data_IF_306583004936
#
_entry.id   IF_306583004936
#
_cell.length_a   1.000
_cell.length_b   1.000
_cell.length_c   1.000
_cell.angle_alpha   90.00
_cell.angle_beta   90.00
_cell.angle_gamma   90.00
#
_symmetry.space_group_name_H-M   'P 1'
#
loop_
_entity.id
_entity.type
_entity.pdbx_description
1 polymer ?
#
# COMPACT_ATOMS: atom_id res chain seq x y z
N UNK A 1 33.04 -0.56 4.13
CA UNK A 1 32.58 0.19 3.25
C UNK A 1 33.51 1.31 2.42
N UNK A 2 34.03 1.46 1.08
CA UNK A 2 34.48 2.08 0.45
C UNK A 2 33.42 3.89 0.71
N UNK A 3 34.26 4.58 0.71
CA UNK A 3 33.79 6.18 1.06
C UNK A 3 33.05 6.39 -0.90
N UNK A 4 32.01 7.33 -0.30
CA UNK A 4 31.76 7.56 -2.08
C UNK A 4 32.53 8.68 -2.41
N UNK A 5 33.58 9.25 -1.48
CA UNK A 5 34.44 9.86 -1.92
C UNK A 5 35.77 9.94 -2.14
N UNK A 6 36.15 8.52 -1.68
CA UNK A 6 37.56 7.87 -1.49
C UNK A 6 38.46 7.42 -3.17
N UNK A 7 39.50 7.63 -3.35
CA UNK A 7 39.86 6.67 -4.45
C UNK A 7 39.39 5.37 -5.16
N UNK A 8 38.81 5.32 -6.13
CA UNK A 8 38.43 4.18 -6.34
C UNK A 8 39.25 2.81 -6.37
N UNK A 9 38.79 1.63 -6.14
CA UNK A 9 39.47 0.61 -5.68
C UNK A 9 39.99 -0.01 -7.33
N UNK A 10 39.31 0.47 -8.58
CA UNK A 10 39.60 -0.58 -9.69
C UNK A 10 40.65 -0.08 -10.16
N UNK A 11 41.46 0.70 -9.49
CA UNK A 11 42.95 1.73 -10.20
C UNK A 11 42.45 2.53 -11.21
N UNK A 12 41.40 3.06 -11.15
CA UNK A 12 41.35 4.06 -11.84
C UNK A 12 41.73 5.52 -11.90
N UNK A 13 42.08 6.00 -10.69
CA UNK A 13 42.30 6.97 -9.98
C UNK A 13 41.11 8.02 -9.87
N UNK A 14 39.97 7.85 -10.02
CA UNK A 14 39.14 8.71 -9.78
C UNK A 14 38.10 8.32 -8.22
N UNK A 15 37.23 9.60 -8.02
CA UNK A 15 36.46 9.21 -6.86
C UNK A 15 35.93 7.85 -7.49
N UNK A 16 35.27 7.04 -6.01
CA UNK A 16 34.52 6.26 -6.62
C UNK A 16 33.53 6.47 -7.07
N UNK A 17 32.51 7.65 -6.69
CA UNK A 17 31.36 7.99 -6.85
C UNK A 17 31.28 8.29 -8.23
N UNK A 18 32.13 8.77 -9.10
CA UNK A 18 32.73 9.16 -10.30
C UNK A 18 32.79 7.93 -11.24
N UNK A 19 33.40 7.05 -11.01
CA UNK A 19 34.01 5.91 -11.37
C UNK A 19 33.17 4.42 -11.57
N UNK A 20 33.03 3.61 -10.57
CA UNK A 20 32.27 2.36 -10.68
C UNK A 20 31.36 2.39 -9.80
N UNK A 21 30.97 3.29 -8.75
CA UNK A 21 29.42 3.47 -8.22
C UNK A 21 28.65 3.95 -9.61
N UNK A 22 28.68 5.00 -10.32
CA UNK A 22 28.37 5.66 -11.48
C UNK A 22 28.07 4.69 -12.86
N UNK A 23 29.22 3.61 -12.83
CA UNK A 23 28.76 2.30 -13.78
C UNK A 23 27.66 1.56 -13.16
N UNK A 24 28.11 1.20 -12.15
CA UNK A 24 27.09 -0.05 -11.66
C UNK A 24 25.49 1.07 -11.77
N UNK A 25 25.21 2.43 -11.72
CA UNK A 25 24.00 3.33 -11.70
C UNK A 25 23.54 2.98 -13.26
N UNK A 26 24.63 3.03 -14.38
CA UNK A 26 24.02 3.25 -15.22
C UNK A 26 24.07 1.97 -15.93
N UNK A 27 24.60 0.44 -15.36
CA UNK A 27 24.53 -0.68 -15.58
C UNK A 27 22.54 -1.34 -15.24
N UNK A 28 22.49 -0.32 -13.72
CA UNK A 28 21.26 -0.79 -13.50
C UNK A 28 20.38 -0.30 -14.05
N UNK A 29 20.06 1.11 -14.66
CA UNK A 29 18.77 1.67 -15.53
C UNK A 29 19.24 0.66 -17.05
N UNK A 30 20.17 -0.17 -17.47
CA UNK A 30 20.06 -0.54 -18.41
C UNK A 30 19.23 -2.10 -18.55
N UNK A 31 19.40 -2.34 -17.19
CA UNK A 31 18.99 -3.79 -16.89
C UNK A 31 17.74 -3.73 -16.39
N UNK A 32 17.29 -2.64 -16.09
CA UNK A 32 15.87 -2.11 -15.63
C UNK A 32 14.97 -1.33 -17.26
N UNK A 33 15.35 -1.33 -18.18
CA UNK A 33 14.81 -1.19 -19.77
C UNK A 33 14.65 -2.94 -19.79
N UNK A 34 15.41 -3.62 -19.91
CA UNK A 34 15.84 -4.68 -20.40
C UNK A 34 14.59 -5.78 -20.18
N UNK A 35 14.29 -5.52 -18.66
CA UNK A 35 13.26 -6.33 -18.02
C UNK A 35 11.81 -5.55 -18.43
N UNK A 36 11.81 -4.20 -18.32
CA UNK A 36 10.58 -3.83 -18.41
C UNK A 36 10.40 -3.85 -19.98
N UNK A 37 11.37 -3.78 -21.30
CA UNK A 37 10.69 -4.54 -22.70
C UNK A 37 10.66 -5.79 -22.55
N UNK A 38 10.88 -6.54 -21.87
CA UNK A 38 10.70 -8.16 -21.89
C UNK A 38 9.53 -8.26 -21.08
N UNK A 39 9.13 -7.72 -20.04
CA UNK A 39 7.58 -7.64 -19.63
C UNK A 39 6.36 -7.24 -21.08
N UNK A 40 7.13 -6.48 -21.77
CA UNK A 40 6.43 -5.56 -22.80
C UNK A 40 5.95 -7.03 -23.89
N UNK A 41 7.02 -7.15 -24.42
CA UNK A 41 7.77 -8.11 -25.51
C UNK A 41 6.64 -9.67 -24.64
N UNK A 42 6.23 -9.47 -23.73
CA UNK A 42 5.36 -11.37 -22.75
C UNK A 42 4.13 -10.97 -23.38
N UNK A 43 3.75 -9.43 -22.57
CA UNK A 43 2.38 -9.04 -23.28
C UNK A 43 1.68 -9.26 -24.58
N UNK A 44 2.67 -8.48 -25.66
CA UNK A 44 2.41 -8.65 -26.94
C UNK A 44 2.37 -9.72 -27.63
N UNK A 45 2.83 -10.89 -27.10
CA UNK A 45 3.19 -11.72 -27.22
C UNK A 45 1.51 -13.14 -26.51
N UNK A 46 1.03 -12.47 -25.59
CA UNK A 46 0.33 -12.91 -25.18
C UNK A 46 -1.01 -12.17 -25.59
N UNK A 47 -0.95 -11.31 -26.16
CA UNK A 47 -2.35 -10.44 -26.65
C UNK A 47 -2.40 -10.58 -28.07
N UNK A 48 -1.02 -11.06 -28.94
CA UNK A 48 -0.82 -11.59 -30.40
C UNK A 48 -1.25 -13.01 -30.45
N UNK A 49 -1.27 -13.91 -29.59
CA UNK A 49 -1.48 -15.34 -29.90
C UNK A 49 -2.78 -15.57 -29.18
N UNK A 50 -3.30 -14.93 -28.29
CA UNK A 50 -4.50 -15.52 -27.47
C UNK A 50 -5.11 -14.82 -26.53
N UNK A 51 -5.40 -13.89 -27.74
CA UNK A 51 -6.64 -12.20 -26.91
C UNK A 51 -7.91 -13.20 -26.65
N UNK A 52 -8.00 -14.27 -27.99
CA UNK A 52 -9.55 -14.56 -27.57
C UNK A 52 -9.64 -15.63 -26.15
N UNK A 53 -8.63 -16.28 -26.04
CA UNK A 53 -8.70 -16.70 -24.93
C UNK A 53 -8.62 -15.91 -23.16
N UNK A 54 -8.16 -14.96 -23.81
CA UNK A 54 -8.04 -13.66 -22.52
C UNK A 54 -9.61 -13.26 -22.34
N UNK A 55 -10.19 -12.75 -23.54
CA UNK A 55 -11.63 -12.50 -23.44
C UNK A 55 -12.73 -13.42 -22.80
N UNK A 56 -11.98 -14.69 -23.19
CA UNK A 56 -13.11 -15.80 -22.70
C UNK A 56 -13.02 -15.61 -21.17
N UNK A 57 -11.75 -15.53 -20.47
CA UNK A 57 -11.68 -15.83 -19.05
C UNK A 57 -12.44 -14.41 -18.52
N UNK A 58 -11.68 -13.18 -19.09
CA UNK A 58 -12.50 -12.15 -18.53
C UNK A 58 -14.40 -11.93 -18.53
N UNK A 59 -14.52 -12.24 -19.65
CA UNK A 59 -16.62 -12.48 -19.90
C UNK A 59 -16.65 -13.53 -18.55
N UNK A 60 -15.90 -14.71 -18.15
CA UNK A 60 -16.12 -15.70 -17.15
C UNK A 60 -16.28 -14.99 -15.61
N UNK A 61 -15.72 -13.81 -15.30
CA UNK A 61 -15.35 -13.49 -14.07
C UNK A 61 -15.69 -12.14 -13.71
N UNK A 62 -15.84 -11.48 -14.95
CA UNK A 62 -16.07 -9.81 -15.14
C UNK A 62 -18.08 -9.81 -14.80
N UNK A 63 -18.40 -10.37 -14.90
CA UNK A 63 -19.99 -10.40 -14.68
C UNK A 63 -20.42 -10.61 -12.95
N UNK A 64 -19.53 -11.58 -12.36
CA UNK A 64 -19.58 -11.83 -11.00
C UNK A 64 -19.57 -11.07 -10.08
N UNK A 65 -18.92 -9.58 -10.30
CA UNK A 65 -18.31 -8.73 -9.67
C UNK A 65 -19.10 -7.46 -10.26
N UNK A 66 -19.44 -6.31 -8.97
CA UNK A 66 -20.28 -4.67 -9.34
C UNK A 66 -18.97 -4.39 -9.80
N UNK A 67 -18.43 -3.81 -11.06
CA UNK A 67 -17.89 -3.15 -11.26
C UNK A 67 -17.59 -1.70 -11.74
N UNK A 68 -17.14 -0.64 -11.85
CA UNK A 68 -17.18 0.80 -12.30
C UNK A 68 -16.31 0.49 -13.60
N UNK A 69 -16.40 1.25 -14.58
CA UNK A 69 -15.09 1.14 -15.76
C UNK A 69 -13.76 0.78 -15.35
N UNK A 70 -13.10 1.37 -14.37
CA UNK A 70 -11.79 1.90 -14.20
C UNK A 70 -11.32 0.61 -13.18
N UNK A 71 -12.53 0.21 -11.97
CA UNK A 71 -12.09 -1.19 -12.02
C UNK A 71 -12.34 -2.45 -12.53
N UNK A 72 -13.26 -2.50 -13.42
CA UNK A 72 -13.16 -3.62 -14.32
C UNK A 72 -12.24 -3.63 -15.36
N UNK A 73 -11.18 -2.27 -16.02
CA UNK A 73 -10.34 -2.30 -16.73
C UNK A 73 -9.27 -3.09 -16.16
N UNK A 74 -8.86 -2.44 -14.45
CA UNK A 74 -7.66 -2.63 -13.58
C UNK A 74 -8.18 -4.41 -13.01
N UNK A 75 -9.60 -4.91 -12.81
CA UNK A 75 -9.65 -6.19 -12.36
C UNK A 75 -9.29 -6.90 -14.05
N UNK A 76 -9.58 -6.92 -15.17
CA UNK A 76 -9.37 -7.53 -16.23
C UNK A 76 -7.93 -7.74 -16.35
N UNK A 77 -7.15 -6.63 -16.27
CA UNK A 77 -5.32 -6.88 -15.94
C UNK A 77 -4.91 -8.00 -15.50
N UNK A 78 -5.65 -7.93 -14.46
CA UNK A 78 -5.44 -8.64 -13.25
C UNK A 78 -5.42 -10.27 -13.42
N UNK A 79 -6.67 -10.24 -14.07
CA UNK A 79 -7.29 -12.02 -14.57
C UNK A 79 -6.69 -12.45 -15.95
N UNK A 80 -6.15 -11.44 -16.92
CA UNK A 80 -4.99 -11.79 -17.65
C UNK A 80 -4.15 -12.27 -16.92
N UNK A 81 -3.38 -11.44 -16.37
CA UNK A 81 -1.86 -11.69 -15.70
C UNK A 81 -1.90 -13.08 -14.66
N UNK A 82 -3.43 -13.19 -13.96
CA UNK A 82 -3.66 -14.74 -13.30
C UNK A 82 -3.63 -15.60 -14.62
N UNK A 83 -4.66 -15.71 -15.59
CA UNK A 83 -4.43 -16.64 -16.67
C UNK A 83 -2.97 -17.09 -17.40
N UNK A 84 -2.48 -15.96 -17.70
CA UNK A 84 -1.02 -16.33 -18.42
C UNK A 84 0.34 -17.00 -17.56
N UNK A 85 -0.29 -16.62 -16.46
CA UNK A 85 1.22 -17.23 -15.40
C UNK A 85 0.85 -18.39 -14.58
N UNK A 86 -0.71 -19.13 -14.65
CA UNK A 86 -0.94 -19.97 -13.98
C UNK A 86 -1.43 -21.23 -14.15
N UNK A 87 -2.75 -20.76 -15.57
CA UNK A 87 -3.77 -21.60 -16.36
C UNK A 87 -2.65 -22.18 -17.12
N UNK A 88 -2.69 -23.83 -16.89
CA UNK A 88 -2.01 -24.82 -17.71
C UNK A 88 -3.29 -25.30 -19.26
N UNK A 89 -2.78 -24.73 -20.26
CA UNK A 89 -3.82 -24.94 -21.66
C UNK A 89 -3.25 -26.36 -22.08
N UNK A 90 -4.10 -26.54 -23.26
CA UNK A 90 -4.09 -28.22 -23.47
C UNK A 90 -2.74 -28.55 -23.99
N UNK A 91 -1.97 -28.12 -24.01
CA UNK A 91 -0.33 -28.44 -24.46
C UNK A 91 0.12 -28.43 -22.80
N UNK A 92 -0.27 -28.39 -21.95
CA UNK A 92 0.64 -28.57 -19.96
C UNK A 92 1.26 -27.76 -20.25
N UNK A 93 1.13 -26.66 -20.62
CA UNK A 93 2.17 -25.80 -20.50
C UNK A 93 0.93 -23.80 -20.13
N UNK A 94 1.66 -23.13 -19.41
CA UNK A 94 0.99 -21.83 -19.50
C UNK A 94 2.08 -20.82 -20.05
N UNK A 95 0.75 -19.60 -20.47
CA UNK A 95 1.66 -18.58 -21.46
C UNK A 95 2.71 -18.29 -21.12
N UNK A 96 3.42 -17.71 -19.85
CA UNK A 96 4.44 -17.57 -19.79
C UNK A 96 5.87 -18.84 -19.94
N UNK A 97 5.24 -19.89 -19.99
CA UNK A 97 6.51 -20.98 -20.40
C UNK A 97 6.49 -20.97 -21.60
N UNK A 98 5.39 -20.61 -22.26
CA UNK A 98 5.51 -20.57 -24.25
C UNK A 98 6.08 -19.58 -24.87
N UNK A 99 5.83 -18.30 -23.71
CA UNK A 99 6.98 -17.46 -23.75
C UNK A 99 8.02 -17.92 -23.60
N UNK A 100 8.32 -18.16 -22.47
CA UNK A 100 9.96 -18.80 -22.14
C UNK A 100 10.77 -19.59 -23.25
N UNK A 101 9.95 -20.91 -23.95
CA UNK A 101 10.34 -21.42 -24.91
C UNK A 101 10.29 -20.35 -26.29
N UNK A 102 9.55 -19.48 -26.16
CA UNK A 102 9.86 -18.40 -27.82
C UNK A 102 11.07 -17.61 -27.69
N UNK A 103 11.31 -17.32 -26.67
CA UNK A 103 12.69 -16.17 -26.18
C UNK A 103 13.78 -17.00 -26.19
N UNK A 104 14.04 -18.21 -26.53
CA UNK A 104 15.29 -19.18 -26.27
C UNK A 104 16.15 -18.49 -27.37
N UNK A 105 17.29 -18.59 -26.95
CA UNK A 105 18.39 -18.04 -27.97
C UNK A 105 18.41 -16.61 -27.99
N UNK A 106 17.40 -15.81 -27.73
CA UNK A 106 17.15 -13.99 -27.83
C UNK A 106 17.98 -13.13 -27.01
N UNK A 107 18.21 -14.19 -25.75
CA UNK A 107 18.75 -13.36 -24.83
C UNK A 107 20.26 -12.67 -25.10
N UNK A 108 20.54 -11.51 -24.93
CA UNK A 108 21.78 -10.56 -25.05
C UNK A 108 22.29 -10.71 -24.19
N UNK A 109 21.92 -10.99 -23.03
CA UNK A 109 22.51 -11.31 -21.08
C UNK A 109 22.20 -12.73 -19.78
N UNK A 110 23.00 -13.54 -20.21
CA UNK A 110 22.56 -14.47 -19.53
C UNK A 110 21.37 -14.14 -17.98
N UNK A 111 22.10 -12.86 -16.93
CA UNK A 111 20.99 -12.47 -16.44
C UNK A 111 20.06 -12.04 -16.62
N UNK A 112 19.58 -11.75 -17.56
CA UNK A 112 18.44 -11.39 -18.35
C UNK A 112 17.46 -12.36 -18.54
N UNK A 113 18.01 -13.14 -18.91
CA UNK A 113 17.42 -14.83 -19.28
C UNK A 113 16.74 -15.74 -18.40
N UNK A 114 18.16 -16.04 -16.99
CA UNK A 114 17.97 -16.49 -15.34
C UNK A 114 16.92 -15.67 -15.19
N UNK A 115 16.30 -14.11 -15.25
CA UNK A 115 15.41 -13.82 -14.47
C UNK A 115 14.24 -14.01 -14.81
N UNK A 116 14.32 -13.93 -16.77
CA UNK A 116 12.53 -14.32 -17.37
C UNK A 116 12.25 -15.98 -17.24
N UNK A 117 13.26 -16.93 -17.10
CA UNK A 117 13.06 -17.93 -16.83
C UNK A 117 12.07 -18.28 -15.54
N UNK A 118 12.66 -17.48 -14.13
CA UNK A 118 12.28 -17.38 -13.01
C UNK A 118 11.04 -16.96 -13.03
N UNK A 119 10.33 -16.37 -13.68
CA UNK A 119 9.15 -15.80 -13.87
C UNK A 119 8.03 -16.95 -13.84
N UNK A 120 8.00 -17.85 -14.30
CA UNK A 120 7.59 -19.15 -14.28
C UNK A 120 6.65 -19.74 -13.13
N UNK A 121 7.69 -18.67 -12.16
CA UNK A 121 7.16 -19.76 -10.60
C UNK A 121 6.49 -18.29 -9.89
N UNK A 122 6.26 -17.18 -10.71
CA UNK A 122 5.63 -15.95 -10.30
C UNK A 122 3.95 -16.32 -10.35
N UNK A 123 3.37 -15.42 -9.74
CA UNK A 123 2.00 -15.64 -9.87
C UNK A 123 1.21 -14.00 -9.42
N UNK A 124 0.36 -13.20 -9.45
CA UNK A 124 -0.25 -12.30 -8.73
C UNK A 124 -0.97 -12.84 -7.45
N UNK A 125 -0.92 -11.65 -6.37
CA UNK A 125 -1.68 -11.90 -5.19
C UNK A 125 -2.05 -10.93 -4.42
N UNK A 126 -2.35 -10.55 -3.46
CA UNK A 126 -2.84 -9.42 -2.35
C UNK A 126 -1.97 -9.19 -1.66
N UNK A 127 -0.98 -8.05 -1.65
CA UNK A 127 0.02 -7.89 -1.16
C UNK A 127 -0.08 -6.69 0.28
N UNK A 128 0.33 -6.76 1.23
CA UNK A 128 0.18 -5.30 2.55
C UNK A 128 1.34 -4.57 2.21
N UNK A 129 1.76 -3.36 2.57
CA UNK A 129 2.71 -2.69 2.54
C UNK A 129 3.35 -2.56 4.19
N UNK A 130 4.12 -3.36 4.03
CA UNK A 130 4.69 -3.22 6.04
C UNK A 130 5.87 -2.53 5.91
N UNK A 131 6.65 -2.21 5.04
CA UNK A 131 7.63 -0.96 5.16
C UNK A 131 8.19 -0.44 4.09
N UNK A 132 8.18 1.11 3.59
CA UNK A 132 8.73 2.33 2.68
C UNK A 132 10.10 2.52 3.41
N UNK A 133 11.08 2.07 2.32
CA UNK A 133 12.66 2.80 2.18
C UNK A 133 12.77 3.72 0.23
N UNK A 134 12.42 4.66 0.80
CA UNK A 134 12.39 5.59 -0.35
C UNK A 134 11.77 4.32 -1.62
N UNK A 135 12.51 3.98 -2.27
CA UNK A 135 11.72 3.40 -3.45
C UNK A 135 11.83 1.98 -3.43
N UNK A 136 11.82 1.74 -2.20
CA UNK A 136 12.02 0.16 -2.00
C UNK A 136 10.93 -0.18 -0.48
N UNK A 137 10.31 -1.58 -1.13
CA UNK A 137 9.05 -1.63 -0.14
C UNK A 137 8.99 -2.79 0.40
N UNK A 138 8.44 -3.15 1.07
CA UNK A 138 8.75 -4.79 1.98
C UNK A 138 7.19 -4.89 1.97
N UNK A 139 6.34 -5.96 1.02
CA UNK A 139 5.53 -6.55 0.94
C UNK A 139 5.32 -7.85 1.64
N UNK A 140 4.30 -7.60 2.38
CA UNK A 140 3.46 -8.68 2.56
C UNK A 140 2.60 -9.57 2.03
N UNK A 141 2.59 -10.79 1.57
CA UNK A 141 1.78 -11.88 1.11
C UNK A 141 0.24 -11.70 2.05
N UNK A 142 -0.55 -11.20 1.81
CA UNK A 142 -1.97 -10.83 2.70
C UNK A 142 -2.51 -12.64 3.40
N UNK A 143 -2.08 -13.05 2.19
CA UNK A 143 -2.76 -14.88 2.88
C UNK A 143 -1.44 -15.55 3.06
N UNK A 144 -0.46 -15.77 2.83
CA UNK A 144 0.61 -16.74 3.28
C UNK A 144 1.68 -16.15 4.46
N UNK A 145 1.57 -14.62 4.45
CA UNK A 145 2.40 -13.75 4.87
C UNK A 145 3.91 -13.67 4.74
N UNK A 146 4.18 -14.01 3.79
CA UNK A 146 5.39 -14.58 3.06
C UNK A 146 6.30 -12.82 2.86
N UNK A 147 7.18 -12.40 2.93
CA UNK A 147 7.49 -11.42 2.72
C UNK A 147 8.56 -11.17 1.78
N UNK A 148 8.50 -10.00 0.71
CA UNK A 148 9.49 -9.94 0.43
C UNK A 148 9.62 -8.37 -0.55
N UNK A 149 10.95 -7.93 -0.97
CA UNK A 149 11.58 -6.98 -1.06
C UNK A 149 11.43 -6.53 -2.55
N UNK A 150 10.15 -5.38 -2.96
CA UNK A 150 9.83 -4.89 -3.73
C UNK A 150 10.36 -3.72 -4.46
N UNK A 151 10.79 -3.34 -5.61
CA UNK A 151 11.22 -1.90 -5.73
C UNK A 151 10.23 -2.03 -7.21
N UNK A 152 9.73 -0.54 -7.49
CA UNK A 152 9.01 -0.24 -8.43
C UNK A 152 9.95 1.11 -9.41
N UNK A 153 9.99 0.46 -10.28
CA UNK A 153 10.90 1.18 -11.35
C UNK A 153 10.02 1.95 -12.30
N UNK A 154 10.81 3.47 -11.92
CA UNK A 154 9.92 4.49 -12.87
C UNK A 154 8.43 5.08 -12.31
N UNK A 155 8.13 4.75 -10.87
CA UNK A 155 6.70 5.01 -10.60
C UNK A 155 7.55 6.88 -9.90
N UNK A 156 6.31 7.72 -9.56
CA UNK A 156 6.45 8.80 -9.07
C UNK A 156 5.77 8.90 -8.15
N UNK A 157 5.09 8.15 -7.52
CA UNK A 157 3.44 8.28 -6.54
C UNK A 157 4.43 7.08 -5.65
N UNK A 158 4.22 7.64 -4.00
CA UNK A 158 4.79 6.88 -3.34
C UNK A 158 3.81 5.62 -2.79
N UNK A 159 3.82 4.61 -2.18
CA UNK A 159 2.98 3.79 -1.17
C UNK A 159 2.89 4.30 -0.07
N UNK A 160 1.87 4.03 0.83
CA UNK A 160 1.63 4.32 2.41
C UNK A 160 2.13 2.92 3.08
N UNK A 161 3.02 2.94 4.27
CA UNK A 161 2.34 1.50 5.36
C UNK A 161 0.92 0.95 5.15
N UNK A 162 0.39 -0.22 5.70
CA UNK A 162 -0.55 -0.46 5.38
C UNK A 162 -1.86 -0.44 4.63
N UNK A 163 -0.97 -0.04 3.14
CA UNK A 163 -1.74 -0.39 2.11
C UNK A 163 -2.04 -1.39 1.25
N UNK A 164 -2.71 -2.16 0.90
CA UNK A 164 -2.97 -3.29 0.33
C UNK A 164 -2.46 -2.94 -1.27
N UNK A 165 -1.57 -4.01 -2.00
CA UNK A 165 -1.37 -3.63 -3.72
C UNK A 165 -1.93 -5.13 -3.95
N UNK A 166 -3.26 -5.22 -5.21
CA UNK A 166 -3.16 -6.48 -5.64
C UNK A 166 -2.10 -6.22 -7.13
N UNK A 167 -1.74 -7.41 -7.82
CA UNK A 167 -0.87 -7.62 -8.87
C UNK A 167 -0.02 -8.74 -8.51
N UNK A 168 1.17 -8.34 -9.62
CA UNK A 168 2.26 -9.37 -9.30
C UNK A 168 3.55 -9.08 -9.38
N UNK A 169 4.37 -9.32 -7.99
CA UNK A 169 5.93 -9.26 -8.72
C UNK A 169 6.77 -10.46 -9.17
N UNK A 170 7.90 -10.00 -10.04
CA UNK A 170 8.62 -11.11 -10.48
C UNK A 170 10.20 -10.51 -10.45
N UNK A 171 10.78 -11.95 -10.18
CA UNK A 171 12.43 -11.63 -9.69
C UNK A 171 13.46 -10.51 -10.72
N UNK A 172 13.77 -9.67 -9.59
CA UNK A 172 14.57 -8.72 -10.15
C UNK A 172 16.12 -8.33 -9.17
N UNK A 173 17.49 -9.40 -9.59
CA UNK A 173 18.84 -8.90 -8.89
C UNK A 173 18.26 -9.49 -7.46
N UNK A 174 17.89 -8.96 -6.29
CA UNK A 174 17.87 -9.25 -5.33
C UNK A 174 16.62 -8.57 -4.63
N UNK A 175 15.90 -8.49 -5.67
CA UNK A 175 14.40 -7.73 -5.10
C UNK A 175 13.46 -8.41 -6.15
N UNK A 176 12.12 -8.05 -6.14
CA UNK A 176 11.41 -8.00 -7.17
C UNK A 176 11.36 -7.07 -7.89
N UNK A 177 10.06 -6.57 -8.73
CA UNK A 177 9.76 -5.56 -9.65
C UNK A 177 8.45 -5.79 -9.83
N UNK A 178 7.68 -4.70 -9.68
CA UNK A 178 6.39 -5.29 -10.75
C UNK A 178 6.62 -5.90 -11.89
N UNK A 179 5.40 -6.45 -12.03
CA UNK A 179 5.34 -6.84 -13.47
C UNK A 179 3.91 -6.17 -14.16
N UNK A 180 3.91 -5.04 -14.98
CA UNK A 180 2.54 -4.19 -15.56
C UNK A 180 2.33 -3.11 -14.57
N UNK A 181 1.44 -3.37 -14.41
CA UNK A 181 0.65 -2.81 -13.35
C UNK A 181 -0.07 -3.38 -11.89
N UNK A 182 -0.22 -2.26 -10.83
CA UNK A 182 -1.06 -2.88 -9.77
C UNK A 182 -2.24 -2.20 -9.35
N UNK A 183 -3.05 -2.53 -8.90
CA UNK A 183 -4.36 -1.32 -8.03
C UNK A 183 -3.98 -1.60 -6.61
N UNK A 184 -4.06 -0.78 -6.00
CA UNK A 184 -4.01 -0.41 -4.63
C UNK A 184 -4.96 -0.16 -4.01
N UNK A 185 -5.26 -0.46 -2.18
CA UNK A 185 -6.31 -0.12 -1.60
C UNK A 185 -5.47 0.74 -0.55
N UNK A 186 -6.40 1.91 -0.36
CA UNK A 186 -6.58 2.75 0.91
C UNK A 186 -6.02 2.24 1.84
N UNK A 187 -5.25 2.62 2.94
CA UNK A 187 -5.62 1.97 4.59
C UNK A 187 -6.28 1.46 4.95
N UNK A 188 -7.71 2.33 4.92
CA UNK A 188 -8.58 2.33 5.63
C UNK A 188 -9.61 0.76 4.64
N UNK A 189 -10.06 0.85 3.53
CA UNK A 189 -10.06 -0.32 2.62
C UNK A 189 -9.37 -1.31 3.21
N UNK A 190 -8.04 -1.33 3.36
CA UNK A 190 -7.01 -2.53 4.11
C UNK A 190 -7.41 -2.91 4.74
N UNK A 191 -7.83 -2.64 6.17
CA UNK A 191 -8.38 -2.82 7.19
C UNK A 191 -9.74 -3.49 7.15
N UNK A 192 -10.77 -2.37 6.31
CA UNK A 192 -11.66 -3.22 6.35
C UNK A 192 -12.16 -4.61 5.43
N UNK A 193 -11.00 -4.69 4.25
CA UNK A 193 -11.04 -5.98 3.98
C UNK A 193 -10.49 -6.74 4.66
N UNK A 194 -9.51 -6.69 5.66
CA UNK A 194 -9.36 -7.65 6.25
C UNK A 194 -10.13 -8.11 7.42
N UNK A 195 -10.78 -7.50 8.20
CA UNK A 195 -11.85 -7.70 8.93
C UNK A 195 -13.30 -8.51 8.66
N UNK A 196 -13.70 -7.87 7.17
CA UNK A 196 -14.71 -8.94 6.30
C UNK A 196 -14.14 -10.11 5.78
N UNK A 197 -12.83 -10.33 5.78
CA UNK A 197 -12.57 -11.27 4.96
C UNK A 197 -12.04 -12.66 6.28
N UNK A 198 -11.48 -11.58 7.50
CA UNK A 198 -10.67 -12.61 8.48
C UNK A 198 -12.10 -14.12 8.84
N UNK A 199 -13.12 -13.54 9.03
CA UNK A 199 -14.16 -15.10 9.34
C UNK A 199 -13.66 -16.00 8.48
N UNK A 200 -14.01 -15.94 7.19
CA UNK A 200 -13.75 -16.51 6.10
C UNK A 200 -12.34 -17.19 5.68
N UNK A 201 -11.59 -16.57 6.10
CA UNK A 201 -10.04 -16.88 5.99
C UNK A 201 -9.51 -18.10 7.24
N UNK A 202 -10.31 -17.53 8.01
CA UNK A 202 -9.92 -18.31 9.56
C UNK A 202 -10.23 -19.92 9.81
N UNK A 203 -11.33 -20.56 8.79
CA UNK A 203 -11.47 -21.97 8.38
C UNK A 203 -10.70 -22.50 7.24
N UNK A 204 -9.76 -21.61 6.25
CA UNK A 204 -9.14 -22.40 5.19
C UNK A 204 -7.56 -22.14 5.47
N UNK A 205 -6.92 -23.00 5.18
CA UNK A 205 -5.27 -23.18 4.84
C UNK A 205 -5.23 -22.76 3.27
N UNK A 206 -4.44 -21.79 3.79
CA UNK A 206 -4.81 -20.32 2.21
C UNK A 206 -2.83 -20.63 2.02
N UNK A 207 -2.62 -21.53 0.55
CA UNK A 207 -1.44 -21.77 0.34
C UNK A 207 -0.87 -21.26 -1.02
N UNK A 208 -0.05 -21.26 -1.22
CA UNK A 208 0.05 -20.91 -3.15
C UNK A 208 -0.45 -21.28 -4.10
N UNK A 209 -0.87 -22.23 -4.09
CA UNK A 209 -1.96 -23.59 -4.78
C UNK A 209 -3.26 -22.81 -4.93
N UNK A 210 -3.97 -22.57 -3.57
CA UNK A 210 -4.97 -22.00 -3.17
C UNK A 210 -5.08 -20.77 -3.78
N UNK A 211 -4.35 -20.05 -3.71
CA UNK A 211 -4.37 -18.78 -4.13
C UNK A 211 -3.99 -18.81 -5.86
N UNK A 212 -3.33 -19.71 -6.20
CA UNK A 212 -2.92 -19.54 -7.52
C UNK A 212 -4.54 -20.08 -8.24
N UNK A 213 -5.20 -21.14 -7.24
CA UNK A 213 -6.71 -21.22 -7.82
C UNK A 213 -7.92 -20.67 -7.38
N UNK A 214 -8.15 -19.33 -6.67
CA UNK A 214 -8.77 -19.14 -6.48
C UNK A 214 -8.46 -17.59 -6.40
N UNK A 215 -7.51 -17.02 -7.25
CA UNK A 215 -6.76 -15.53 -7.72
C UNK A 215 -7.82 -14.88 -8.47
N UNK A 216 -8.83 -15.11 -9.19
CA UNK A 216 -9.66 -14.54 -9.93
C UNK A 216 -10.82 -14.16 -8.92
N UNK A 217 -11.10 -14.86 -7.62
CA UNK A 217 -12.61 -15.00 -6.76
C UNK A 217 -11.62 -13.42 -5.88
N UNK A 218 -10.77 -13.91 -5.32
CA UNK A 218 -10.28 -12.94 -4.39
C UNK A 218 -9.50 -11.65 -4.61
N UNK A 219 -9.26 -11.73 -5.53
CA UNK A 219 -8.82 -10.62 -6.23
C UNK A 219 -10.37 -9.63 -6.63
N UNK A 220 -11.27 -10.60 -7.24
CA UNK A 220 -12.44 -9.54 -7.49
C UNK A 220 -12.99 -9.14 -6.36
N UNK A 221 -13.37 -9.38 -5.21
CA UNK A 221 -13.44 -9.23 -3.64
C UNK A 221 -13.03 -7.92 -3.34
N UNK A 222 -11.57 -7.90 -3.84
CA UNK A 222 -10.55 -6.45 -3.33
C UNK A 222 -10.73 -5.87 -4.26
N UNK A 223 -10.96 -6.03 -5.31
CA UNK A 223 -11.21 -4.52 -6.46
C UNK A 223 -12.45 -4.39 -6.06
N UNK A 224 -13.76 -4.76 -6.09
CA UNK A 224 -15.03 -4.55 -5.55
C UNK A 224 -15.61 -3.46 -4.93
N UNK A 225 -14.38 -4.35 -3.72
CA UNK A 225 -15.11 -3.52 -2.03
C UNK A 225 -15.04 -2.01 -2.22
N UNK A 226 -15.76 -1.33 -1.42
CA UNK A 226 -16.10 -0.17 -1.48
C UNK A 226 -16.30 0.29 -0.06
N UNK A 227 -15.75 1.53 0.33
CA UNK A 227 -16.28 1.91 2.07
C UNK A 227 -17.54 2.74 2.02
N UNK A 228 -18.56 1.75 2.77
CA UNK A 228 -20.09 2.60 2.79
C UNK A 228 -19.19 3.71 4.11
N UNK A 229 -20.60 4.61 4.35
CA UNK A 229 -20.62 5.14 5.31
C UNK A 229 -20.62 4.72 6.73
N UNK A 230 -21.37 3.87 7.36
CA UNK A 230 -21.04 3.07 8.46
C UNK A 230 -19.70 2.80 8.69
N UNK A 231 -18.66 2.27 7.11
CA UNK A 231 -17.65 1.94 7.55
C UNK A 231 -16.54 3.11 7.58
N UNK A 232 -16.76 4.00 7.10
CA UNK A 232 -16.22 5.37 7.75
C UNK A 232 -16.36 6.36 9.06
N UNK A 233 -17.51 5.68 9.99
CA UNK A 233 -17.71 5.68 10.71
C UNK A 233 -17.55 5.48 12.11
N UNK A 234 -17.60 3.97 11.74
CA UNK A 234 -17.51 2.91 12.79
C UNK A 234 -15.78 2.78 12.70
N UNK A 235 -14.39 3.57 12.88
CA UNK A 235 -13.46 3.39 12.54
C UNK A 235 -12.99 1.95 13.35
N UNK A 236 -12.11 1.09 13.62
CA UNK A 236 -11.67 0.21 14.05
C UNK A 236 -10.42 0.66 15.18
N UNK A 237 -10.77 0.60 16.30
CA UNK A 237 -9.50 1.15 17.82
C UNK A 237 -8.78 -0.21 17.31
N UNK A 238 -7.53 -0.04 16.90
CA UNK A 238 -6.38 -1.40 16.43
C UNK A 238 -5.85 -1.83 17.84
N UNK A 239 -5.56 -1.29 18.89
CA UNK A 239 -5.06 -1.61 20.00
C UNK A 239 -6.02 -0.50 21.67
N UNK A 240 -5.63 -1.39 22.81
CA UNK A 240 -5.43 -0.80 23.89
C UNK A 240 -5.16 0.45 24.10
N UNK A 241 -3.60 1.25 23.50
CA UNK A 241 -3.41 2.35 23.96
C UNK A 241 -4.39 3.19 22.90
N UNK A 242 -4.34 2.91 21.60
CA UNK A 242 -5.51 3.87 20.98
C UNK A 242 -7.03 4.19 21.88
N UNK A 243 -6.97 3.10 22.28
CA UNK A 243 -8.59 3.37 22.80
C UNK A 243 -8.68 4.17 24.18
N UNK A 244 -7.29 4.37 24.99
CA UNK A 244 -7.19 4.54 26.31
C UNK A 244 -6.47 6.32 25.84
N UNK A 245 -6.06 6.37 24.43
CA UNK A 245 -6.23 8.05 23.92
C UNK A 245 -7.73 8.56 23.79
N UNK A 246 -8.72 8.29 22.93
CA UNK A 246 -10.05 8.28 23.19
C UNK A 246 -10.38 8.13 24.72
N UNK A 247 -10.57 7.94 25.58
CA UNK A 247 -11.03 7.82 26.50
C UNK A 247 -10.42 9.17 27.35
N UNK A 248 -9.20 9.59 27.61
CA UNK A 248 -8.39 10.38 27.47
C UNK A 248 -8.91 11.66 26.79
N UNK A 249 -9.12 11.72 25.80
CA UNK A 249 -9.85 12.79 25.23
C UNK A 249 -11.28 13.38 25.22
N UNK A 250 -11.87 12.17 25.65
CA UNK A 250 -13.49 12.31 25.70
C UNK A 250 -14.04 13.29 27.37
N UNK A 251 -12.61 12.91 28.00
CA UNK A 251 -12.83 13.49 29.37
C UNK A 251 -12.22 14.93 29.30
N UNK A 252 -11.06 14.93 28.34
CA UNK A 252 -10.61 16.81 28.50
C UNK A 252 -11.84 17.25 27.18
N UNK A 253 -12.42 16.65 26.42
CA UNK A 253 -13.36 17.52 25.55
C UNK A 253 -14.46 17.89 26.59
N UNK A 254 -15.15 16.85 27.37
CA UNK A 254 -15.68 17.25 28.61
C UNK A 254 -16.28 18.06 29.15
N UNK A 255 -14.29 18.26 29.75
CA UNK A 255 -14.28 19.75 30.38
C UNK A 255 -14.76 20.75 29.59
N UNK A 256 -14.01 20.86 27.76
CA UNK A 256 -14.59 22.29 27.22
C UNK A 256 -15.88 22.60 26.92
N UNK A 257 -16.74 21.61 27.09
CA UNK A 257 -18.10 21.49 26.86
C UNK A 257 -18.26 21.40 24.73
N UNK A 258 -17.66 20.02 24.52
CA UNK A 258 -17.75 20.21 23.49
C UNK A 258 -18.62 19.21 22.63
N UNK A 259 -19.54 19.15 21.58
CA UNK A 259 -20.38 18.89 21.50
C UNK A 259 -20.49 17.44 20.84
N UNK A 260 -21.48 16.52 21.11
CA UNK A 260 -21.29 15.05 21.03
C UNK A 260 -20.65 14.81 19.40
N UNK A 261 -20.97 15.70 18.65
CA UNK A 261 -20.31 15.20 17.06
C UNK A 261 -18.89 16.05 16.90
N UNK A 262 -18.62 17.06 17.91
CA UNK A 262 -17.44 17.01 17.76
C UNK A 262 -16.24 15.84 17.89
N UNK A 263 -16.70 14.81 19.29
CA UNK A 263 -16.45 13.80 19.63
C UNK A 263 -16.34 12.44 18.83
N UNK A 264 -17.48 12.43 18.23
CA UNK A 264 -17.30 11.87 16.96
C UNK A 264 -16.36 11.58 15.41
N UNK A 265 -16.18 12.80 15.23
CA UNK A 265 -15.22 13.47 14.46
C UNK A 265 -13.50 13.67 14.76
N UNK A 266 -13.60 14.12 15.98
CA UNK A 266 -12.25 13.56 16.73
C UNK A 266 -11.70 12.31 16.97
N UNK A 267 -12.36 11.24 16.95
CA UNK A 267 -12.11 9.72 17.15
C UNK A 267 -12.39 9.25 15.49
N UNK A 268 -12.53 9.61 14.22
CA UNK A 268 -12.59 9.53 13.48
C UNK A 268 -10.98 9.83 12.68
N UNK A 269 -11.03 11.15 13.34
CA UNK A 269 -9.36 11.65 12.81
C UNK A 269 -7.97 11.12 13.44
N UNK A 270 -8.63 10.71 14.88
CA UNK A 270 -7.58 10.03 15.52
C UNK A 270 -7.70 8.18 15.19
N UNK A 271 -8.46 8.05 14.38
CA UNK A 271 -8.31 6.48 13.73
C UNK A 271 -7.90 6.79 12.38
N UNK A 272 -8.24 7.61 11.93
CA UNK A 272 -6.84 7.96 10.46
C UNK A 272 -6.01 8.01 10.42
N UNK A 273 -5.03 9.19 11.70
CA UNK A 273 -4.04 9.06 12.09
C UNK A 273 -3.46 7.73 12.19
N UNK A 274 -3.92 6.98 13.35
CA UNK A 274 -3.60 5.64 13.65
C UNK A 274 -3.16 4.83 12.55
N UNK A 275 -4.40 4.36 11.32
CA UNK A 275 -4.63 3.68 10.52
C UNK A 275 -3.14 4.18 9.59
N UNK A 276 -2.81 5.51 9.10
CA UNK A 276 -1.76 5.76 8.29
C UNK A 276 -0.07 5.23 9.22
N UNK A 277 -0.22 5.83 10.94
CA UNK A 277 0.82 6.08 10.80
C UNK A 277 1.60 4.60 11.80
N UNK A 278 0.08 3.73 12.27
CA UNK A 278 0.68 3.21 13.32
C UNK A 278 1.47 3.25 14.22
N UNK A 279 1.01 4.26 14.66
CA UNK A 279 2.07 4.88 15.95
C UNK A 279 2.56 3.87 16.89
N UNK A 280 3.59 3.71 17.57
CA UNK A 280 3.89 3.07 18.40
C UNK A 280 3.66 4.20 19.67
N UNK A 281 2.87 4.30 20.38
CA UNK A 281 1.28 5.01 21.41
C UNK A 281 2.70 4.54 23.11
N UNK A 282 3.54 4.84 23.13
CA UNK A 282 4.31 4.93 24.72
C UNK A 282 3.32 5.98 25.62
N UNK A 283 2.81 6.62 25.13
CA UNK A 283 2.25 7.86 26.29
C UNK A 283 0.99 8.49 25.74
N UNK A 284 -0.69 7.94 26.27
CA UNK A 284 -1.41 8.07 25.75
C UNK A 284 -1.70 9.71 25.91
N UNK A 285 -1.18 10.13 27.44
CA UNK A 285 -1.59 11.60 27.52
C UNK A 285 -1.12 12.57 25.97
N UNK A 286 0.22 12.40 25.74
CA UNK A 286 0.61 13.19 24.50
C UNK A 286 0.00 13.21 23.40
N UNK A 287 -0.89 12.46 22.81
CA UNK A 287 -1.87 12.37 22.18
C UNK A 287 -3.49 12.75 22.19
N UNK A 288 -3.70 12.64 23.25
CA UNK A 288 -4.88 13.33 23.59
C UNK A 288 -4.79 14.61 23.82
N UNK A 289 -3.54 14.90 24.63
CA UNK A 289 -3.64 16.66 24.70
C UNK A 289 -3.55 17.07 23.30
N UNK A 290 -2.41 16.55 22.19
CA UNK A 290 -2.24 17.08 21.00
C UNK A 290 -3.81 16.75 20.01
N UNK A 291 -4.95 15.73 20.41
CA UNK A 291 -5.99 15.94 19.29
C UNK A 291 -6.79 16.84 19.85
N UNK A 292 -6.90 17.32 21.23
CA UNK A 292 -7.52 18.94 21.71
C UNK A 292 -6.81 20.08 21.21
N UNK A 293 -5.62 19.95 21.36
CA UNK A 293 -5.12 21.33 20.49
C UNK A 293 -4.96 21.45 19.32
N UNK A 294 -5.24 20.05 18.69
CA UNK A 294 -5.43 20.44 16.90
C UNK A 294 -6.94 20.59 16.85
N UNK A 295 -8.11 20.43 17.25
CA UNK A 295 -9.28 20.81 17.00
C UNK A 295 -9.40 22.24 17.51
N UNK A 296 -8.99 22.17 18.26
CA UNK A 296 -9.06 23.95 18.83
C UNK A 296 -8.35 24.87 17.73
N UNK A 297 -6.87 24.35 17.03
CA UNK A 297 -6.36 25.33 16.03
C UNK A 297 -7.16 24.99 14.72
N UNK A 298 -7.76 24.42 14.33
CA UNK A 298 -8.72 23.89 13.26
C UNK A 298 -10.07 24.71 13.13
N UNK A 299 -10.73 24.16 14.24
CA UNK A 299 -11.96 24.65 14.17
C UNK A 299 -12.59 25.11 15.34
N UNK A 300 -12.10 25.69 16.38
CA UNK A 300 -12.87 26.28 17.89
C UNK A 300 -11.45 26.96 18.07
N UNK A 301 -10.68 28.40 17.16
CA UNK A 301 -10.02 28.96 17.37
C UNK A 301 -10.63 29.65 18.25
N UNK A 302 -11.40 30.30 18.96
CA UNK A 302 -11.73 31.24 20.29
C UNK A 302 -11.88 30.36 21.55
N UNK A 303 -12.06 29.12 21.58
CA UNK A 303 -11.77 28.22 22.47
C UNK A 303 -10.33 27.82 22.76
N UNK A 304 -9.51 27.89 21.94
CA UNK A 304 -7.91 27.22 21.72
C UNK A 304 -7.23 27.62 22.77
N UNK A 305 -6.92 26.49 23.61
CA UNK A 305 -5.90 26.33 25.11
C UNK A 305 -4.63 26.13 24.47
N UNK A 306 -4.09 26.48 25.33
CA UNK A 306 -2.21 26.77 25.84
C UNK A 306 -1.94 25.60 24.97
N UNK A 307 -0.97 25.76 24.71
CA UNK A 307 0.05 23.58 24.80
C UNK A 307 0.93 24.07 26.44
N UNK A 308 0.92 25.01 26.92
CA UNK A 308 1.40 24.85 27.67
C UNK A 308 0.06 24.04 29.02
N UNK A 309 -0.80 24.94 28.93
CA UNK A 309 -2.37 24.81 29.73
C UNK A 309 -2.57 23.25 29.75
N UNK A 310 -2.37 22.73 28.66
CA UNK A 310 -2.73 21.03 27.98
C UNK A 310 -1.90 20.36 28.62
N UNK A 311 -0.33 20.73 28.28
CA UNK A 311 0.89 19.97 28.84
C UNK A 311 0.64 19.56 30.44
N UNK A 312 0.31 21.02 31.28
CA UNK A 312 -0.23 20.95 33.03
C UNK A 312 -1.50 19.94 32.60
N UNK A 313 -2.69 20.41 32.21
CA UNK A 313 -3.73 19.29 32.51
C UNK A 313 -3.37 17.71 32.15
N UNK A 314 -2.83 17.56 31.06
CA UNK A 314 -2.42 16.06 31.15
C UNK A 314 -0.84 15.30 31.75
N UNK A 315 -0.03 16.49 32.31
CA UNK A 315 0.94 15.38 33.29
C UNK A 315 1.83 15.48 32.08
N UNK A 316 2.41 16.25 31.36
CA UNK A 316 3.40 15.72 30.20
C UNK A 316 4.15 17.24 30.07
N UNK A 317 4.98 17.40 29.16
CA UNK A 317 5.40 18.83 28.90
C UNK A 317 4.84 19.47 27.58
N UNK A 318 5.15 20.69 27.73
CA UNK A 318 4.25 21.45 26.36
C UNK A 318 5.31 20.92 24.98
N UNK A 319 6.66 20.87 25.15
CA UNK A 319 7.52 20.40 24.17
C UNK A 319 6.63 18.75 23.57
N UNK A 320 6.05 18.22 24.35
CA UNK A 320 5.43 16.83 23.87
C UNK A 320 4.11 16.90 22.92
N UNK A 321 2.97 17.87 23.68
CA UNK A 321 2.08 18.20 22.75
C UNK A 321 2.38 18.77 21.51
N UNK A 322 3.28 19.76 21.95
CA UNK A 322 4.05 20.32 20.07
C UNK A 322 4.39 19.47 19.09
N UNK A 323 5.16 18.58 19.50
CA UNK A 323 5.57 17.50 18.33
C UNK A 323 4.87 16.54 17.95
N UNK A 324 3.80 16.15 19.06
CA UNK A 324 2.59 15.31 18.68
C UNK A 324 1.57 15.40 17.51
N UNK A 325 1.23 17.31 18.33
CA UNK A 325 0.25 18.25 17.33
C UNK A 325 1.43 17.81 15.73
N UNK A 326 2.34 18.51 15.57
CA UNK A 326 2.87 18.37 14.20
C UNK A 326 2.80 17.38 13.63
N UNK A 327 2.45 16.21 14.16
CA UNK A 327 2.50 14.48 13.12
C UNK A 327 1.42 14.78 13.23
N UNK A 328 0.30 15.23 14.32
CA UNK A 328 -1.08 14.78 14.06
C UNK A 328 -1.47 15.43 12.53
N UNK A 329 -1.17 16.87 12.47
CA UNK A 329 -1.40 17.95 11.87
C UNK A 329 -0.87 17.80 10.16
N UNK A 330 0.49 17.26 10.20
CA UNK A 330 1.07 17.06 8.66
C UNK A 330 0.11 15.65 7.97
N UNK A 331 -0.72 14.88 9.01
CA UNK A 331 -1.56 13.60 8.44
C UNK A 331 -2.43 13.78 8.21
N UNK A 332 -3.37 15.06 9.09
CA UNK A 332 -4.48 15.12 8.74
C UNK A 332 -4.97 16.54 8.45
N UNK A 333 -3.90 17.38 7.93
CA UNK A 333 -4.05 18.77 6.96
C UNK A 333 -4.96 17.88 5.51
N UNK A 334 -4.27 17.12 4.61
CA UNK A 334 -4.98 16.59 3.76
C UNK A 334 -6.61 15.82 4.11
N UNK A 335 -6.70 15.34 4.52
CA UNK A 335 -8.10 14.83 4.92
C UNK A 335 -8.91 16.06 5.79
N UNK A 336 -8.95 17.12 6.30
CA UNK A 336 -9.68 18.02 6.15
C UNK A 336 -9.85 18.75 5.64
N UNK A 337 -8.70 19.27 5.14
CA UNK A 337 -8.93 20.27 3.14
C UNK A 337 -9.73 19.08 2.17
N UNK A 338 -10.08 17.54 2.34
CA UNK A 338 -10.62 17.47 1.73
C UNK A 338 -11.89 17.12 2.12
N UNK A 339 -12.78 17.38 3.23
CA UNK A 339 -13.74 17.30 3.76
C UNK A 339 -14.50 18.91 4.54
N UNK A 340 -13.59 19.69 4.24
CA UNK A 340 -14.07 20.63 4.72
C UNK A 340 -15.19 21.22 5.14
N UNK A 341 -15.96 21.20 3.65
CA UNK A 341 -17.77 21.88 3.76
C UNK A 341 -18.21 20.80 4.80
N UNK A 342 -18.12 19.70 4.84
CA UNK A 342 -18.93 18.24 5.40
C UNK A 342 -18.33 18.80 7.03
N UNK A 343 -17.24 18.89 7.40
CA UNK A 343 -16.71 19.33 8.69
C UNK A 343 -17.49 20.59 9.18
N UNK A 344 -17.55 21.90 8.36
CA UNK A 344 -18.16 22.96 8.23
C UNK A 344 -19.83 23.33 8.89
N UNK A 345 -19.86 22.32 8.15
CA UNK A 345 -21.81 22.08 8.23
C UNK A 345 -21.83 20.97 9.36
N UNK A 346 -21.15 19.65 9.87
CA UNK A 346 -21.46 19.16 10.68
C UNK A 346 -21.28 19.77 12.49
N UNK A 347 -20.33 21.32 11.81
CA UNK A 347 -20.20 22.02 13.18
C UNK A 347 -21.05 23.47 13.47
N UNK A 348 -21.62 23.74 12.32
CA UNK A 348 -22.49 24.55 12.75
C UNK A 348 -23.87 24.64 12.97
N UNK A 349 -24.11 22.90 13.02
CA UNK A 349 -25.77 22.56 13.65
C UNK A 349 -25.45 22.87 15.55
N UNK A 350 -24.23 23.04 16.02
CA UNK A 350 -24.40 23.26 17.28
C UNK A 350 -24.16 24.77 18.19
N UNK A 351 -25.10 25.60 17.37
CA UNK A 351 -25.71 26.79 17.98
C UNK A 351 -26.97 26.94 18.74
#
# INVERSE_FOLDING_TARGET
MIGRNEPCPCGSGKKYKKCCEKKQDNLDKVLESEVMGLQVEMMRFAYEKFASELETVSSKYLHKFSLDEMKEEAFNELLHLWYMFTVKRDNGLTIVEEFAAFQEGKFSRPQVKEWAESWQKSYPSVYKVSNVRGETYMMEDFFTKEKEKVTYIGREDSLSKNELVIGMFVPFKQAKVVFMSTFERGVLEAIRLEEKLAEEFAKVEIDSAYIRAQFPELAGKMVEFELSEEDVQQLPVQDEAQERVLDLFAEGAKKRGYPKRFFEFASMLWSIYCMKESPMIRNEQNYAAALIYFLDTHFTKDQQETQKALAEEFGISAGSVSSTFRKLDEVLQPVIQTFEEDIEAALEGAS
#
